data_IF_435267557186
#
_entry.id   IF_435267557186
#
_cell.length_a   1.000
_cell.length_b   1.000
_cell.length_c   1.000
_cell.angle_alpha   90.00
_cell.angle_beta   90.00
_cell.angle_gamma   90.00
#
_symmetry.space_group_name_H-M   'P 1'
#
loop_
_entity.id
_entity.type
_entity.pdbx_description
1 polymer ?
#
# COMPACT_ATOMS: atom_id res chain seq x y z
N UNK A 1 -17.20 -6.00 8.30
CA UNK A 1 -17.65 -5.27 9.42
C UNK A 1 -15.96 -3.97 10.47
N UNK A 2 -15.33 -3.17 9.51
CA UNK A 2 -16.29 -2.02 8.73
C UNK A 2 -16.29 -1.70 7.09
N UNK A 3 -17.60 -1.76 6.56
CA UNK A 3 -17.78 -1.37 5.84
C UNK A 3 -18.14 0.50 6.06
N UNK A 4 -17.49 0.88 5.53
CA UNK A 4 -17.72 2.70 5.81
C UNK A 4 -18.33 2.79 4.60
N UNK A 5 -19.42 3.37 4.47
CA UNK A 5 -20.73 3.36 3.63
C UNK A 5 -20.23 4.75 2.77
N UNK A 6 -18.80 5.10 2.43
CA UNK A 6 -18.43 6.34 1.97
C UNK A 6 -17.68 6.04 0.51
N UNK A 7 -17.61 4.47 -0.12
CA UNK A 7 -17.34 4.35 -0.72
C UNK A 7 -17.62 5.07 -2.26
N UNK A 8 -17.19 6.58 -2.56
CA UNK A 8 -16.89 6.79 -3.79
C UNK A 8 -15.93 6.77 -4.74
N UNK A 9 -15.63 5.57 -5.47
CA UNK A 9 -14.27 6.18 -5.71
C UNK A 9 -14.99 6.81 -7.24
N UNK A 10 -14.38 8.33 -6.97
CA UNK A 10 -14.27 9.38 -7.89
C UNK A 10 -13.86 8.56 -9.18
N UNK A 11 -14.64 8.28 -10.15
CA UNK A 11 -14.65 7.72 -11.48
C UNK A 11 -13.94 9.40 -12.22
N UNK A 12 -12.60 9.89 -12.61
CA UNK A 12 -11.77 10.61 -13.00
C UNK A 12 -12.23 10.01 -14.57
N UNK A 13 -13.32 11.06 -15.24
CA UNK A 13 -12.78 10.75 -17.07
C UNK A 13 -12.12 11.42 -17.37
N UNK A 14 -11.04 9.64 -17.75
CA UNK A 14 -9.92 9.98 -18.98
C UNK A 14 -9.04 9.21 -18.93
N UNK A 15 -8.95 8.40 -19.72
CA UNK A 15 -8.21 7.16 -19.37
C UNK A 15 -9.08 6.04 -19.65
N UNK A 16 -8.98 4.82 -20.39
CA UNK A 16 -9.84 3.55 -20.27
C UNK A 16 -9.79 2.03 -19.41
N UNK A 17 -9.38 2.72 -18.19
CA UNK A 17 -8.96 1.68 -17.22
C UNK A 17 -9.28 2.89 -15.91
N UNK A 18 -10.52 2.80 -15.20
CA UNK A 18 -10.81 3.56 -14.08
C UNK A 18 -10.33 2.84 -12.76
N UNK A 19 -9.45 3.02 -12.53
CA UNK A 19 -8.53 2.23 -11.24
C UNK A 19 -8.55 3.30 -10.21
N UNK A 20 -9.35 2.67 -9.44
CA UNK A 20 -9.36 3.24 -7.83
C UNK A 20 -8.62 3.07 -6.70
N UNK A 21 -8.15 4.26 -6.25
CA UNK A 21 -7.00 3.88 -5.79
C UNK A 21 -6.94 4.94 -4.43
N UNK A 22 -7.16 3.99 -3.34
CA UNK A 22 -7.20 4.79 -1.97
C UNK A 22 -6.01 4.14 -1.16
N UNK A 23 -5.16 4.62 -0.61
CA UNK A 23 -4.21 5.01 0.54
C UNK A 23 -4.59 5.36 2.58
N UNK A 24 -3.82 4.39 2.55
CA UNK A 24 -3.91 4.75 4.52
C UNK A 24 -3.76 5.96 4.82
N UNK A 25 -4.28 7.24 5.17
CA UNK A 25 -4.07 8.32 5.96
C UNK A 25 -2.96 7.97 7.21
N UNK A 26 -1.64 8.38 6.73
CA UNK A 26 -0.89 8.90 8.06
C UNK A 26 -0.78 10.24 8.83
N UNK A 27 -1.68 11.27 8.19
CA UNK A 27 -1.37 12.29 9.51
C UNK A 27 -3.01 12.58 9.85
N UNK A 28 -3.44 11.40 10.53
CA UNK A 28 -5.03 11.64 11.11
C UNK A 28 -4.95 10.97 12.28
N UNK A 29 -6.09 11.13 13.08
CA UNK A 29 -5.68 10.37 14.71
C UNK A 29 -6.44 8.85 14.40
N UNK A 30 -7.01 9.04 13.62
CA UNK A 30 -7.65 7.85 13.00
C UNK A 30 -7.69 7.01 11.87
N UNK A 31 -6.97 5.69 11.72
CA UNK A 31 -6.54 5.18 10.48
C UNK A 31 -8.11 4.95 9.50
N UNK A 32 -7.49 5.68 8.73
CA UNK A 32 -8.95 5.71 7.75
C UNK A 32 -8.15 5.81 6.09
N UNK A 33 -9.12 4.80 4.95
CA UNK A 33 -8.56 5.32 4.06
C UNK A 33 -9.05 6.92 3.25
N UNK A 34 -8.23 7.37 2.21
CA UNK A 34 -8.43 8.18 1.78
C UNK A 34 -8.37 8.25 0.28
N UNK A 35 -8.88 9.27 -0.80
CA UNK A 35 -8.38 9.09 -2.22
C UNK A 35 -6.31 9.01 -1.96
N UNK A 36 -6.46 8.63 -3.70
CA UNK A 36 -4.40 8.58 -3.88
C UNK A 36 -4.41 10.08 -4.60
N UNK A 37 -3.48 11.01 -4.04
CA UNK A 37 -3.45 12.04 -4.76
C UNK A 37 -1.90 12.12 -5.05
N UNK A 38 -2.03 12.10 -6.04
CA UNK A 38 -0.95 12.25 -7.13
C UNK A 38 0.25 13.08 -6.93
N UNK A 39 0.12 14.34 -6.12
CA UNK A 39 1.08 15.85 -5.64
C UNK A 39 1.50 15.33 -4.27
N UNK A 40 0.80 14.19 -3.21
CA UNK A 40 1.60 14.20 -2.39
C UNK A 40 2.65 12.89 -2.04
N UNK A 41 3.90 13.09 -1.32
CA UNK A 41 4.82 12.41 -0.90
C UNK A 41 3.77 11.18 0.26
N UNK A 42 4.34 9.75 -0.08
CA UNK A 42 3.76 8.82 0.55
C UNK A 42 4.98 8.22 1.01
N UNK A 43 4.86 7.56 2.07
CA UNK A 43 6.15 6.53 3.09
C UNK A 43 5.56 5.54 2.62
N UNK A 44 6.02 4.37 1.86
CA UNK A 44 6.39 2.93 1.91
C UNK A 44 6.93 2.32 2.59
N UNK A 45 6.87 0.80 3.09
CA UNK A 45 7.43 -0.17 3.16
C UNK A 45 7.83 -1.25 1.87
N UNK A 46 8.58 -1.43 1.12
CA UNK A 46 9.25 -2.14 0.46
C UNK A 46 10.52 -2.98 0.22
N UNK A 47 10.29 -3.93 -0.34
CA UNK A 47 11.39 -5.25 -0.05
C UNK A 47 12.79 -4.03 -0.54
N UNK A 48 14.02 -4.53 -0.67
CA UNK A 48 15.20 -4.14 -1.30
C UNK A 48 15.18 -4.01 -2.31
N UNK A 49 14.89 -5.11 -2.69
CA UNK A 49 14.97 -5.88 -4.60
C UNK A 49 14.25 -4.78 -5.17
N UNK A 50 12.32 -4.26 -5.09
CA UNK A 50 12.24 -2.70 -5.62
C UNK A 50 12.75 -1.86 -5.50
N UNK A 51 13.32 -1.29 -4.29
CA UNK A 51 14.24 -0.27 -4.35
C UNK A 51 15.63 0.27 -5.16
N UNK A 52 16.20 -1.31 -5.59
CA UNK A 52 16.87 -1.27 -6.29
C UNK A 52 16.06 -1.47 -7.88
N UNK A 53 15.20 -1.02 -8.42
CA UNK A 53 14.37 -1.19 -9.37
C UNK A 53 13.86 -2.64 -9.87
N UNK A 54 14.37 -4.02 -8.92
CA UNK A 54 13.91 -4.90 -9.82
C UNK A 54 12.24 -5.46 -10.40
N UNK A 55 12.18 -6.14 -11.19
CA UNK A 55 10.78 -6.02 -12.01
C UNK A 55 10.49 -4.73 -12.64
N UNK A 56 11.41 -3.83 -13.06
CA UNK A 56 11.39 -3.17 -14.01
C UNK A 56 10.85 -1.45 -13.22
N UNK A 57 10.84 -1.77 -12.09
CA UNK A 57 10.38 -1.03 -10.79
C UNK A 57 11.23 0.50 -10.40
N UNK A 58 11.87 1.09 -11.91
CA UNK A 58 12.93 1.57 -11.95
C UNK A 58 12.49 3.09 -11.37
N UNK A 59 11.40 3.41 -11.28
CA UNK A 59 10.94 4.90 -11.10
C UNK A 59 10.52 4.83 -9.23
N UNK A 60 11.14 3.31 -8.32
CA UNK A 60 11.00 3.62 -7.59
C UNK A 60 12.88 3.89 -7.09
N UNK A 61 14.04 3.50 -7.56
CA UNK A 61 15.11 3.18 -7.12
C UNK A 61 15.08 4.71 -7.77
N UNK A 62 15.01 5.56 -8.87
CA UNK A 62 15.04 6.53 -9.60
C UNK A 62 14.22 7.69 -8.89
N UNK A 63 13.17 7.88 -8.04
CA UNK A 63 12.57 8.94 -7.43
C UNK A 63 12.39 8.85 -6.09
N UNK A 64 12.80 7.49 -5.33
CA UNK A 64 12.83 7.68 -3.69
C UNK A 64 13.48 8.53 -2.95
N UNK A 65 12.28 9.00 -2.15
CA UNK A 65 13.89 10.31 -0.96
C UNK A 65 13.49 9.18 -0.01
N UNK A 66 14.51 9.81 1.35
CA UNK A 66 14.83 9.03 2.68
C UNK A 66 14.57 7.90 2.42
N UNK A 67 15.20 6.68 1.48
CA UNK A 67 15.41 5.72 1.98
C UNK A 67 15.84 5.23 3.12
N UNK A 68 15.64 4.59 4.55
CA UNK A 68 15.79 3.28 5.46
C UNK A 68 15.50 2.13 5.68
N UNK A 69 17.10 1.20 5.66
CA UNK A 69 16.88 0.19 5.17
C UNK A 69 17.01 -0.10 6.90
N UNK A 70 15.84 -1.17 7.07
CA UNK A 70 15.37 -1.65 8.00
C UNK A 70 16.00 -3.67 8.20
N UNK A 71 15.22 -4.12 8.91
CA UNK A 71 15.34 -5.72 8.98
C UNK A 71 15.49 -6.39 8.37
N UNK A 72 15.74 -7.66 7.50
CA UNK A 72 15.71 -8.21 6.47
C UNK A 72 14.15 -8.62 6.59
N UNK A 73 13.70 -8.94 5.42
CA UNK A 73 12.17 -9.90 4.84
C UNK A 73 11.73 -10.99 5.80
N UNK A 74 12.95 -11.91 5.88
CA UNK A 74 12.76 -13.01 6.77
C UNK A 74 12.49 -12.74 8.35
N UNK A 75 13.30 -11.56 8.53
CA UNK A 75 13.35 -11.31 10.11
C UNK A 75 12.13 -10.54 10.85
N UNK A 76 11.42 -10.21 9.50
CA UNK A 76 10.39 -9.10 9.93
C UNK A 76 9.37 -10.09 9.63
N UNK A 77 9.26 -11.42 9.47
CA UNK A 77 8.07 -12.71 9.00
C UNK A 77 8.44 -13.08 10.65
N UNK A 78 9.49 -13.45 10.82
CA UNK A 78 9.78 -13.96 12.19
C UNK A 78 9.01 -13.23 13.31
N UNK A 79 9.66 -12.21 13.32
CA UNK A 79 8.56 -11.34 14.62
C UNK A 79 7.55 -11.07 14.57
N UNK A 80 6.69 -10.52 13.40
CA UNK A 80 5.70 -10.44 13.40
C UNK A 80 4.84 -12.15 13.37
N UNK A 81 5.20 -13.39 12.97
CA UNK A 81 4.39 -14.43 13.31
C UNK A 81 4.63 -14.96 14.88
N UNK A 82 5.97 -14.64 15.83
CA UNK A 82 6.12 -14.62 16.93
C UNK A 82 4.75 -14.04 17.95
N UNK A 83 4.92 -13.18 17.63
CA UNK A 83 3.80 -12.07 18.12
C UNK A 83 2.35 -12.15 17.95
N UNK A 84 2.13 -12.09 16.58
CA UNK A 84 1.04 -12.72 16.42
C UNK A 84 0.25 -14.39 16.24
N UNK A 85 0.66 -15.29 16.88
CA UNK A 85 0.41 -16.73 16.84
C UNK A 85 -0.93 -16.81 17.68
N UNK A 86 -2.30 -17.77 16.77
CA UNK A 86 -1.94 -17.85 15.77
C UNK A 86 -2.35 -17.07 14.38
N UNK A 87 -1.66 -16.92 13.57
CA UNK A 87 -1.65 -15.88 11.90
C UNK A 87 -3.12 -16.32 11.37
N UNK A 88 -4.12 -15.90 11.51
CA UNK A 88 -5.48 -15.85 10.96
C UNK A 88 -5.53 -14.62 9.76
N UNK A 89 -5.75 -14.94 8.95
CA UNK A 89 -5.96 -13.87 7.52
C UNK A 89 -6.91 -14.43 6.47
N UNK A 90 -7.62 -13.58 5.58
CA UNK A 90 -8.91 -13.87 4.63
C UNK A 90 -8.79 -12.94 3.70
N UNK A 91 -9.38 -13.12 2.57
CA UNK A 91 -9.70 -12.12 1.26
C UNK A 91 -10.56 -11.12 2.34
N UNK A 92 -9.48 -9.81 1.82
CA UNK A 92 -10.28 -8.54 2.65
C UNK A 92 -10.39 -7.61 1.42
N UNK A 93 -10.28 -7.98 0.04
CA UNK A 93 -10.72 -6.93 -0.75
C UNK A 93 -9.79 -5.84 -1.16
N UNK A 94 -8.56 -6.11 -0.74
CA UNK A 94 -7.77 -5.17 -0.67
C UNK A 94 -7.26 -5.03 -2.50
N UNK A 95 -7.48 -5.32 -3.45
CA UNK A 95 -7.25 -5.43 -4.61
C UNK A 95 -8.95 -6.06 -5.46
N UNK A 96 -9.30 -4.99 -6.59
CA UNK A 96 -10.36 -5.81 -6.69
C UNK A 96 -10.92 -5.70 -8.26
N UNK A 97 -10.91 -6.87 -9.25
CA UNK A 97 -10.99 -6.56 -10.48
C UNK A 97 -12.44 -6.95 -11.34
N UNK A 98 -12.59 -5.58 -11.60
CA UNK A 98 -14.33 -5.87 -12.21
C UNK A 98 -13.85 -6.66 -13.72
N UNK A 99 -14.65 -7.09 -13.51
CA UNK A 99 -14.50 -7.81 -15.36
C UNK A 99 -15.78 -6.69 -15.99
#
# INVERSE_FOLDING_TARGET
MFDNPGRTCQFTERGNTSACKQVRCAACSYPRYEPFDKTKTYRIVAPIFLVNGGDGFHMIRDHSTDIQYHQTDLDALLNYTNKTSPIITGIEGRIIINK
#
